data_IF_372171174984
#
_entry.id   IF_372171174984
#
_cell.length_a   1.000
_cell.length_b   1.000
_cell.length_c   1.000
_cell.angle_alpha   90.00
_cell.angle_beta   90.00
_cell.angle_gamma   90.00
#
_symmetry.space_group_name_H-M   'P 1'
#
loop_
_entity.id
_entity.type
_entity.pdbx_description
1 polymer ?
#
# COMPACT_ATOMS: atom_id res chain seq x y z
N UNK A 1 -1.31 29.39 -12.18
CA UNK A 1 -0.94 29.63 -10.60
C UNK A 1 -1.17 31.35 -10.58
N UNK A 2 -2.35 31.56 -9.98
CA UNK A 2 -2.90 32.84 -9.58
C UNK A 2 -2.22 32.92 -8.53
N UNK A 3 -1.44 34.03 -8.47
CA UNK A 3 -0.19 34.51 -7.08
C UNK A 3 -1.52 35.79 -6.59
N UNK A 4 -1.45 35.49 -5.25
CA UNK A 4 -2.43 36.86 -4.82
C UNK A 4 -1.47 37.69 -4.01
N UNK A 5 -1.22 38.92 -4.84
CA UNK A 5 -0.02 39.99 -4.13
C UNK A 5 -0.63 41.17 -3.55
N UNK A 6 -0.75 41.57 -2.46
CA UNK A 6 -1.10 43.04 -1.85
C UNK A 6 0.44 43.85 -1.53
N UNK A 7 0.40 45.27 -1.72
CA UNK A 7 1.79 45.98 -0.75
C UNK A 7 3.15 45.20 -1.16
N UNK A 8 3.26 44.53 -2.18
CA UNK A 8 4.28 43.65 -2.32
C UNK A 8 4.41 42.44 -1.73
N UNK A 9 4.09 41.92 -1.20
CA UNK A 9 4.19 40.96 -0.12
C UNK A 9 3.13 40.12 -0.65
N UNK A 10 3.37 38.59 -0.99
CA UNK A 10 2.34 37.52 -1.62
C UNK A 10 2.08 36.77 -0.29
N UNK A 11 0.63 36.78 -0.35
CA UNK A 11 -0.38 36.20 0.65
C UNK A 11 -1.03 34.95 0.84
N UNK A 12 -1.14 34.53 -0.97
CA UNK A 12 -1.47 33.40 -0.99
C UNK A 12 -1.56 33.10 -2.32
N UNK A 13 -1.54 31.34 -2.93
CA UNK A 13 -1.83 31.17 -4.72
C UNK A 13 -2.81 30.48 -4.73
N UNK A 14 -3.76 30.64 -5.44
CA UNK A 14 -4.63 29.52 -6.26
C UNK A 14 -4.40 29.15 -7.79
N UNK A 15 -4.24 27.74 -7.20
CA UNK A 15 -3.72 26.65 -8.52
C UNK A 15 -5.01 27.13 -9.27
N UNK A 16 -4.68 27.06 -10.75
CA UNK A 16 -6.07 26.65 -11.72
C UNK A 16 -6.68 25.24 -11.67
N UNK A 17 -7.66 25.08 -11.96
CA UNK A 17 -8.16 23.68 -12.23
C UNK A 17 -6.93 22.72 -13.32
N UNK A 18 -6.47 22.72 -14.27
CA UNK A 18 -5.58 22.17 -14.73
C UNK A 18 -4.13 22.14 -13.53
N UNK A 19 -3.33 22.92 -12.92
CA UNK A 19 -2.63 23.00 -12.24
C UNK A 19 -3.23 21.17 -10.95
N UNK A 20 -3.89 21.80 -10.04
CA UNK A 20 -4.79 21.07 -9.43
C UNK A 20 -4.58 19.45 -9.88
N UNK A 21 -5.21 19.56 -10.84
CA UNK A 21 -4.96 18.16 -11.82
C UNK A 21 -3.95 17.57 -11.37
N UNK A 22 -2.84 18.16 -12.67
CA UNK A 22 -1.23 17.71 -12.84
C UNK A 22 -1.14 17.37 -10.97
N UNK A 23 -1.05 18.08 -9.93
CA UNK A 23 -0.60 18.17 -8.90
C UNK A 23 -1.55 16.77 -8.22
N UNK A 24 -2.76 16.53 -8.58
CA UNK A 24 -2.96 15.53 -7.74
C UNK A 24 -2.76 14.16 -8.73
N UNK A 25 -2.26 14.20 -10.43
CA UNK A 25 -1.59 13.38 -11.11
C UNK A 25 -0.16 12.84 -10.21
N UNK A 26 0.08 13.54 -10.23
CA UNK A 26 1.57 13.49 -9.76
C UNK A 26 2.20 13.14 -8.29
N UNK A 27 0.96 13.58 -7.65
CA UNK A 27 1.26 12.89 -6.33
C UNK A 27 0.16 11.63 -6.18
N UNK A 28 -0.65 10.89 -6.88
CA UNK A 28 -1.13 9.83 -7.44
C UNK A 28 0.56 9.10 -7.93
N UNK A 29 0.98 9.34 -8.81
CA UNK A 29 1.94 8.75 -9.45
C UNK A 29 3.20 8.81 -8.18
N UNK A 30 3.60 9.47 -7.32
CA UNK A 30 4.31 9.29 -6.30
C UNK A 30 4.10 8.44 -5.31
N UNK A 31 2.77 8.36 -4.84
CA UNK A 31 2.03 7.27 -3.91
C UNK A 31 2.16 5.69 -4.74
N UNK A 32 2.41 5.70 -6.39
CA UNK A 32 2.16 4.40 -6.98
C UNK A 32 3.74 3.76 -7.12
N UNK A 33 4.46 4.74 -7.05
CA UNK A 33 6.01 4.44 -7.43
C UNK A 33 6.93 4.37 -5.72
N UNK A 34 6.09 4.70 -4.63
CA UNK A 34 6.67 4.13 -3.38
C UNK A 34 5.94 2.89 -3.30
N UNK A 35 4.51 2.56 -3.36
CA UNK A 35 3.98 1.46 -3.60
C UNK A 35 4.57 0.43 -4.18
N UNK A 36 5.18 0.65 -5.33
CA UNK A 36 5.92 -0.19 -5.85
C UNK A 36 7.27 -0.92 -5.55
N UNK A 37 8.16 0.18 -4.85
CA UNK A 37 9.07 -0.11 -3.86
C UNK A 37 8.97 -0.77 -2.36
N UNK A 38 8.17 -0.54 -1.91
CA UNK A 38 7.35 -0.73 -1.04
C UNK A 38 6.71 -2.60 -1.12
N UNK A 39 6.22 -2.83 -2.40
CA UNK A 39 5.93 -4.43 -2.59
C UNK A 39 7.47 -4.79 -3.01
N UNK A 40 8.38 -4.50 -3.84
CA UNK A 40 9.31 -5.16 -4.00
C UNK A 40 9.96 -6.09 -2.58
N UNK A 41 10.07 -5.27 -1.06
CA UNK A 41 10.54 -5.36 -0.18
C UNK A 41 10.10 -6.12 0.77
N UNK A 42 8.51 -5.82 0.53
CA UNK A 42 7.55 -6.82 1.16
C UNK A 42 7.33 -8.50 0.41
N UNK A 43 7.92 -8.56 -0.91
CA UNK A 43 8.02 -9.47 -1.65
C UNK A 43 9.06 -10.67 -0.86
N UNK A 44 9.93 -9.47 -0.93
CA UNK A 44 11.53 -10.34 -0.42
C UNK A 44 11.53 -11.07 0.76
N UNK A 45 10.68 -10.05 2.08
CA UNK A 45 10.24 -10.42 3.32
C UNK A 45 9.63 -11.53 3.63
N UNK A 46 8.70 -11.82 2.37
CA UNK A 46 7.70 -12.71 2.77
C UNK A 46 8.30 -14.05 2.15
N UNK A 47 9.08 -14.45 1.24
CA UNK A 47 9.55 -15.38 0.42
C UNK A 47 10.56 -15.96 1.54
N UNK A 48 11.79 -14.71 1.95
CA UNK A 48 12.57 -15.16 2.85
C UNK A 48 12.17 -15.99 4.20
N UNK A 49 10.44 -15.14 4.67
CA UNK A 49 10.27 -15.83 5.95
C UNK A 49 9.91 -17.39 5.53
N UNK A 50 8.96 -17.73 4.21
CA UNK A 50 8.90 -18.77 4.49
C UNK A 50 10.10 -19.74 3.92
N UNK A 51 11.40 -19.42 3.07
CA UNK A 51 12.36 -19.85 3.27
C UNK A 51 13.22 -20.01 4.47
N UNK A 52 12.92 -19.58 5.64
CA UNK A 52 13.72 -19.94 6.64
C UNK A 52 12.89 -20.22 7.82
N UNK A 53 11.62 -20.08 7.94
CA UNK A 53 10.42 -20.48 9.01
C UNK A 53 9.67 -22.02 8.39
N UNK A 54 9.53 -21.89 7.03
CA UNK A 54 8.72 -23.12 6.37
C UNK A 54 9.26 -24.17 5.58
N UNK A 55 10.63 -23.50 5.21
CA UNK A 55 11.58 -24.77 4.66
C UNK A 55 11.30 -24.66 3.02
N UNK A 56 11.16 -23.52 2.21
CA UNK A 56 10.64 -23.56 0.72
C UNK A 56 11.67 -23.82 0.21
N UNK A 57 12.03 -24.47 -0.45
CA UNK A 57 13.14 -24.59 -2.08
C UNK A 57 12.68 -23.33 -3.33
N UNK A 58 13.57 -23.00 -4.10
CA UNK A 58 13.60 -21.65 -5.18
C UNK A 58 12.45 -22.14 -5.50
N UNK A 59 11.83 -23.19 -6.08
CA UNK A 59 10.69 -24.25 -6.94
C UNK A 59 9.53 -23.58 -5.96
N UNK A 60 9.39 -23.67 -4.39
CA UNK A 60 8.12 -23.48 -3.98
C UNK A 60 8.18 -22.34 -3.92
N UNK A 61 9.26 -21.42 -3.80
CA UNK A 61 9.21 -19.61 -3.14
C UNK A 61 8.56 -19.31 -4.85
N UNK A 62 9.05 -20.08 -6.40
CA UNK A 62 8.53 -19.18 -7.42
C UNK A 62 7.37 -19.55 -7.73
N UNK A 63 6.55 -20.73 -7.03
CA UNK A 63 4.67 -20.78 -7.20
C UNK A 63 4.13 -19.67 -6.17
N UNK A 64 4.85 -19.64 -5.16
CA UNK A 64 4.25 -18.74 -4.05
C UNK A 64 4.21 -17.53 -4.39
N UNK A 65 5.61 -17.07 -5.08
CA UNK A 65 5.44 -15.39 -5.24
C UNK A 65 4.32 -15.76 -7.02
N UNK A 66 4.44 -16.30 -7.50
CA UNK A 66 3.52 -16.34 -8.78
C UNK A 66 2.19 -15.86 -8.34
N UNK A 67 1.82 -16.87 -7.64
CA UNK A 67 0.53 -16.63 -6.94
C UNK A 67 0.17 -14.85 -6.59
N UNK A 68 0.87 -15.03 -5.47
CA UNK A 68 1.13 -13.87 -4.71
C UNK A 68 1.19 -12.76 -5.29
N UNK A 69 2.17 -12.17 -6.37
CA UNK A 69 2.10 -11.12 -7.32
C UNK A 69 0.66 -11.27 -8.14
N UNK A 70 -0.27 -12.49 -9.02
CA UNK A 70 -1.80 -11.84 -9.27
C UNK A 70 -2.31 -11.56 -7.94
N UNK A 71 -2.57 -11.89 -7.22
CA UNK A 71 -3.47 -11.59 -6.16
C UNK A 71 -3.07 -9.85 -5.79
N UNK A 72 -1.50 -9.26 -6.07
CA UNK A 72 -1.63 -7.91 -5.94
C UNK A 72 -1.66 -7.02 -7.46
N UNK A 73 -1.49 -8.06 -8.31
CA UNK A 73 -2.43 -7.18 -9.26
C UNK A 73 -4.10 -6.98 -9.66
N UNK A 74 -4.66 -7.65 -9.05
CA UNK A 74 -5.85 -7.42 -8.34
C UNK A 74 -6.17 -6.95 -7.65
N UNK A 75 -5.24 -6.70 -6.30
CA UNK A 75 -5.85 -5.68 -5.41
C UNK A 75 -5.47 -3.87 -5.84
N UNK A 76 -4.36 -3.73 -7.12
CA UNK A 76 -4.10 -2.79 -7.30
C UNK A 76 -5.14 -2.53 -8.33
N UNK A 77 -5.54 -3.15 -9.53
CA UNK A 77 -6.96 -3.20 -9.93
C UNK A 77 -8.37 -2.41 -9.34
N UNK A 78 -8.40 -2.85 -7.72
CA UNK A 78 -9.04 -2.82 -7.24
C UNK A 78 -9.27 -1.38 -6.80
N UNK A 79 -8.50 -1.41 -6.51
CA UNK A 79 -7.66 0.60 -5.71
C UNK A 79 -7.94 1.32 -6.87
N UNK A 80 -8.02 1.45 -8.19
CA UNK A 80 -8.27 2.02 -8.81
C UNK A 80 -9.74 1.83 -9.78
N UNK A 81 -10.23 1.85 -9.13
CA UNK A 81 -11.88 1.44 -8.91
C UNK A 81 -12.78 2.40 -7.63
N UNK A 82 -13.78 3.30 -8.37
CA UNK A 82 -14.19 3.99 -6.90
C UNK A 82 -15.09 3.47 -6.34
N UNK A 83 -15.03 3.24 -4.83
CA UNK A 83 -15.58 2.58 -3.62
C UNK A 83 -15.72 1.10 -3.64
N UNK A 84 -15.46 1.03 -1.87
CA UNK A 84 -16.15 0.08 -1.31
C UNK A 84 -16.29 -1.26 -1.49
N UNK A 85 -15.00 -2.13 -1.81
CA UNK A 85 -14.88 -3.37 -1.58
C UNK A 85 -13.74 -3.40 -0.55
N UNK A 86 -14.45 -4.73 0.66
CA UNK A 86 -13.86 -5.39 1.31
C UNK A 86 -12.56 -6.24 1.06
N UNK A 87 -11.13 -6.36 1.29
CA UNK A 87 -10.07 -7.08 0.68
C UNK A 87 -10.54 -8.55 0.71
N UNK A 88 -11.08 -9.10 -0.31
CA UNK A 88 -11.51 -10.40 -0.62
C UNK A 88 -10.74 -11.83 0.64
N UNK A 89 -9.49 -10.98 0.34
CA UNK A 89 -8.26 -12.16 1.22
C UNK A 89 -8.59 -11.81 2.77
N UNK A 90 -9.16 -11.14 3.51
CA UNK A 90 -9.41 -11.27 4.83
C UNK A 90 -10.77 -11.91 5.06
N UNK A 91 -11.62 -11.97 3.88
CA UNK A 91 -13.13 -12.73 4.52
C UNK A 91 -12.74 -13.34 4.14
N UNK A 92 -12.17 -14.37 2.92
CA UNK A 92 -11.78 -15.83 2.57
C UNK A 92 -10.75 -16.55 3.81
N UNK A 93 -10.08 -15.69 4.40
CA UNK A 93 -8.96 -15.55 5.26
C UNK A 93 -9.88 -16.11 6.87
N UNK A 94 -11.12 -15.39 7.20
CA UNK A 94 -12.13 -15.17 8.29
C UNK A 94 -13.01 -16.97 8.10
N UNK A 95 -12.83 -16.96 6.84
CA UNK A 95 -13.92 -18.75 6.70
C UNK A 95 -13.30 -20.10 6.85
N UNK A 96 -11.61 -19.52 7.05
CA UNK A 96 -10.85 -20.69 7.23
C UNK A 96 -10.30 -20.34 8.38
N UNK A 97 -10.82 -19.26 9.48
CA UNK A 97 -10.96 -19.26 11.28
C UNK A 97 -9.23 -18.20 11.21
N UNK A 98 -9.15 -17.73 10.40
CA UNK A 98 -7.92 -16.87 10.32
C UNK A 98 -8.10 -14.95 10.54
N UNK A 99 -7.79 -14.37 11.73
CA UNK A 99 -8.60 -13.16 11.42
C UNK A 99 -7.35 -12.04 11.73
N UNK A 100 -6.59 -11.61 10.77
CA UNK A 100 -5.25 -11.21 10.48
C UNK A 100 -5.45 -9.81 11.57
N UNK A 101 -6.78 -9.39 11.99
CA UNK A 101 -6.88 -7.48 11.91
C UNK A 101 -6.99 -8.44 13.57
N UNK A 102 -7.61 -9.85 14.22
CA UNK A 102 -7.04 -9.52 15.80
C UNK A 102 -5.69 -10.00 16.01
N UNK A 103 -5.47 -10.66 15.05
CA UNK A 103 -3.93 -10.76 15.49
C UNK A 103 -2.76 -9.54 15.16
N UNK A 104 -3.50 -8.94 14.19
CA UNK A 104 -2.40 -7.21 14.35
C UNK A 104 -2.73 -6.44 15.81
N UNK A 105 -3.99 -6.61 15.95
CA UNK A 105 -4.02 -5.99 17.62
C UNK A 105 -3.25 -6.67 18.69
N UNK A 106 -3.59 -7.69 18.69
CA UNK A 106 -2.96 -8.80 19.44
C UNK A 106 -1.17 -8.62 19.75
N UNK A 107 -0.85 -8.35 18.79
CA UNK A 107 0.59 -7.74 18.17
C UNK A 107 1.10 -6.36 18.91
N UNK A 108 0.00 -5.58 18.84
CA UNK A 108 0.32 -3.91 19.03
C UNK A 108 0.92 -3.61 17.95
N UNK A 109 0.85 -1.62 18.42
CA UNK A 109 1.55 -1.11 17.19
C UNK A 109 3.47 -0.79 17.62
N UNK A 110 3.96 -1.53 16.53
CA UNK A 110 5.22 -0.79 16.97
C UNK A 110 5.34 1.13 17.89
N UNK A 111 4.47 1.47 17.18
CA UNK A 111 4.57 2.84 17.78
C UNK A 111 4.11 3.12 19.53
N UNK A 112 3.04 1.84 19.57
CA UNK A 112 2.75 1.43 20.99
C UNK A 112 4.17 1.00 21.93
N UNK A 113 4.90 0.55 21.43
CA UNK A 113 6.54 0.36 22.37
C UNK A 113 7.08 1.58 23.05
N UNK A 114 7.51 2.14 22.45
CA UNK A 114 8.02 3.37 22.52
C UNK A 114 7.56 4.35 23.48
N UNK A 115 6.79 4.34 24.17
CA UNK A 115 6.05 5.13 25.35
C UNK A 115 6.10 4.15 26.81
N UNK A 116 6.51 3.34 26.43
CA UNK A 116 6.95 2.85 28.14
C UNK A 116 8.69 2.65 28.35
#
# INVERSE_FOLDING_TARGET
MIVKKAGGKVYGAVFTAAEKKAMEMEINRQIIEADKRYTDDIDAMVLYTLAVHLGFGPKRLRRFYEAFAAEHDRLIQHYEMPDDYTWLCKEELKKIGVDVEAWNRERGSIHDIREQ
#
